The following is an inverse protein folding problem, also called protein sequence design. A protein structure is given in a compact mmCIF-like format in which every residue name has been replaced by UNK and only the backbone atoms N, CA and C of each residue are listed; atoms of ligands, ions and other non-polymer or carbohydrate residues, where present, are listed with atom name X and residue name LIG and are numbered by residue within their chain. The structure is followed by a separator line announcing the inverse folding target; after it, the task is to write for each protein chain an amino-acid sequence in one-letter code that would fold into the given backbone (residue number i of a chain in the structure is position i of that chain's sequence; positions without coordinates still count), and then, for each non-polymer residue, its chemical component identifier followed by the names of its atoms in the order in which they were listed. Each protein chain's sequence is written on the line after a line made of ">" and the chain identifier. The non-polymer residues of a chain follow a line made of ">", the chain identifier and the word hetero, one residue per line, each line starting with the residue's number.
data_IF_926419726603
#
_entry.id   IF_926419726603
#
_cell.length_a   1.000
_cell.length_b   1.000
_cell.length_c   1.000
_cell.angle_alpha   90.00
_cell.angle_beta   90.00
_cell.angle_gamma   90.00
#
_symmetry.space_group_name_H-M   'P 1'
#
loop_
_entity.id
_entity.type
_entity.pdbx_description
1 polymer ?
#
# COMPACT_ATOMS: atom_id res chain seq x y z
N UNK A 1 17.27 14.83 -33.64
CA UNK A 1 16.44 15.11 -32.89
C UNK A 1 15.48 14.13 -32.70
N UNK A 2 15.96 13.01 -33.23
CA UNK A 2 14.85 11.76 -33.11
C UNK A 2 14.87 11.15 -31.67
N UNK A 3 16.20 11.19 -31.38
CA UNK A 3 17.01 10.22 -30.49
C UNK A 3 16.53 11.34 -28.35
N UNK A 4 16.17 12.06 -29.01
CA UNK A 4 15.71 13.29 -27.32
C UNK A 4 14.67 12.67 -27.03
N UNK A 5 13.71 12.72 -27.90
CA UNK A 5 12.60 12.46 -28.04
C UNK A 5 12.10 10.83 -27.20
N UNK A 6 12.67 10.21 -27.36
CA UNK A 6 12.75 8.82 -27.22
C UNK A 6 13.26 8.61 -25.89
N UNK A 7 14.11 9.37 -25.45
CA UNK A 7 14.84 9.51 -23.86
C UNK A 7 14.04 10.53 -23.32
N UNK A 8 13.23 11.44 -23.55
CA UNK A 8 12.25 11.88 -22.43
C UNK A 8 10.81 10.82 -22.11
N UNK A 9 10.27 10.17 -23.39
CA UNK A 9 9.54 9.04 -23.14
C UNK A 9 9.68 8.26 -22.23
N UNK A 10 11.35 7.47 -21.91
CA UNK A 10 11.86 6.37 -21.14
C UNK A 10 11.85 7.00 -19.95
N UNK A 11 11.71 8.30 -19.39
CA UNK A 11 11.85 9.73 -18.47
C UNK A 11 10.74 9.22 -17.48
N UNK A 12 9.35 9.82 -18.40
CA UNK A 12 7.86 9.59 -18.77
C UNK A 12 7.48 8.32 -17.82
N UNK A 13 8.07 7.45 -18.35
CA UNK A 13 7.41 6.01 -17.94
C UNK A 13 8.30 5.56 -16.66
N UNK A 14 9.52 5.90 -16.21
CA UNK A 14 10.11 5.71 -15.27
C UNK A 14 9.68 5.83 -13.64
N UNK A 15 8.14 6.83 -13.92
CA UNK A 15 7.92 7.61 -12.24
C UNK A 15 6.54 6.77 -12.22
N UNK A 16 6.03 6.03 -12.53
CA UNK A 16 5.38 4.83 -12.05
C UNK A 16 5.83 4.43 -11.03
N UNK A 17 5.53 4.90 -9.54
CA UNK A 17 5.99 4.64 -7.95
C UNK A 17 4.72 3.45 -7.82
N UNK A 18 5.11 2.89 -8.15
CA UNK A 18 4.24 1.41 -7.95
C UNK A 18 3.84 1.52 -6.16
N UNK A 19 2.20 1.85 -6.31
CA UNK A 19 1.73 2.48 -4.88
C UNK A 19 1.16 1.32 -4.67
N UNK A 20 1.42 0.72 -3.31
CA UNK A 20 1.16 -0.75 -2.46
C UNK A 20 -0.28 -0.29 -2.68
N UNK A 21 -1.41 -1.10 -2.67
CA UNK A 21 -2.96 -1.04 -2.23
C UNK A 21 -3.16 -2.13 -0.97
N UNK A 22 -3.67 -1.56 -0.30
CA UNK A 22 -4.41 -2.36 0.84
C UNK A 22 -5.79 -2.39 1.19
N UNK A 23 -6.01 -3.50 2.07
CA UNK A 23 -7.97 -3.70 2.71
C UNK A 23 -7.46 -2.59 3.92
N UNK A 24 -8.05 -1.53 3.88
CA UNK A 24 -8.51 -0.21 5.04
C UNK A 24 -9.97 -0.77 5.71
N UNK A 25 -10.50 -0.07 6.44
CA UNK A 25 -11.71 -0.07 7.36
C UNK A 25 -12.20 1.07 6.69
N UNK A 26 -12.34 1.76 5.67
CA UNK A 26 -12.65 3.64 5.16
C UNK A 26 -14.42 2.79 5.04
N UNK A 27 -14.85 2.60 5.31
CA UNK A 27 -16.95 2.77 5.23
C UNK A 27 -17.64 1.10 5.33
N UNK A 28 -16.44 0.43 5.55
CA UNK A 28 -16.92 -0.99 5.10
C UNK A 28 -16.40 -2.11 6.98
N UNK A 29 -17.64 -2.56 7.16
CA UNK A 29 -17.78 -3.49 8.02
C UNK A 29 -16.78 -4.46 8.15
N UNK A 30 -16.51 -4.59 6.90
CA UNK A 30 -15.57 -6.14 6.90
C UNK A 30 -13.73 -5.81 6.35
N UNK A 31 -13.58 -4.42 6.86
CA UNK A 31 -12.51 -3.88 6.57
C UNK A 31 -11.60 -4.15 5.14
N UNK A 32 -12.52 -4.47 3.83
CA UNK A 32 -11.84 -4.46 2.79
C UNK A 32 -12.11 -3.38 2.10
N UNK A 33 -11.96 -2.33 1.87
CA UNK A 33 -11.85 -1.38 1.49
C UNK A 33 -10.12 -1.23 0.23
N UNK A 34 -10.52 -1.73 -0.70
CA UNK A 34 -9.04 -1.46 -1.90
C UNK A 34 -8.60 0.22 -1.35
N UNK A 35 -7.33 0.39 -0.78
CA UNK A 35 -7.08 1.83 -0.84
C UNK A 35 -5.49 1.81 -1.39
N UNK A 36 -5.39 2.73 -2.30
CA UNK A 36 -4.07 3.38 -3.11
C UNK A 36 -2.91 3.94 -1.93
N UNK A 37 -2.65 3.09 -1.63
CA UNK A 37 -1.64 3.71 -0.07
C UNK A 37 -0.88 5.05 -0.46
N UNK A 38 -0.44 5.76 0.42
CA UNK A 38 0.76 6.95 0.26
C UNK A 38 2.05 6.00 -0.14
N UNK A 39 2.80 6.94 -1.14
CA UNK A 39 4.09 6.68 -1.46
C UNK A 39 4.87 6.35 -0.55
N UNK A 40 5.08 6.62 0.53
CA UNK A 40 5.97 6.15 1.30
C UNK A 40 5.14 5.20 2.21
N UNK A 41 4.17 4.95 2.01
CA UNK A 41 3.82 3.58 3.18
C UNK A 41 4.22 2.14 2.08
N UNK A 42 4.55 1.16 2.89
CA UNK A 42 5.34 0.21 2.28
C UNK A 42 4.73 -1.30 2.77
N UNK A 43 4.16 -1.11 4.08
CA UNK A 43 3.28 -2.17 4.37
C UNK A 43 1.55 -2.34 4.72
N UNK A 44 1.05 -3.06 4.39
CA UNK A 44 -0.24 -3.27 5.40
C UNK A 44 -0.24 -3.64 6.43
N UNK A 45 -1.12 -3.21 7.47
CA UNK A 45 -0.92 -3.62 9.11
C UNK A 45 -2.09 -3.77 8.90
N UNK A 46 -2.60 -5.28 10.02
CA UNK A 46 -3.85 -5.80 10.47
C UNK A 46 -3.60 -5.81 11.61
N UNK A 47 -4.12 -5.09 12.75
CA UNK A 47 -4.34 -5.36 14.47
C UNK A 47 -5.63 -6.40 14.57
N UNK A 48 -5.87 -7.47 15.22
CA UNK A 48 -6.56 -8.07 15.80
C UNK A 48 -6.47 -8.53 17.06
N UNK A 49 -7.34 -7.85 18.10
CA UNK A 49 -7.31 -7.85 19.10
C UNK A 49 -8.65 -7.51 19.96
N UNK A 50 -8.88 -8.74 20.27
CA UNK A 50 -10.27 -8.91 21.19
C UNK A 50 -11.48 -8.23 19.68
N UNK A 51 -12.02 -7.51 20.40
CA UNK A 51 -13.21 -6.69 19.00
C UNK A 51 -12.18 -5.69 18.38
N UNK A 52 -11.38 -5.47 18.69
CA UNK A 52 -9.95 -4.90 17.57
C UNK A 52 -10.09 -5.45 16.54
N UNK A 53 -10.73 -5.11 15.57
CA UNK A 53 -10.01 -5.14 14.47
C UNK A 53 -9.87 -4.22 13.13
N UNK A 54 -8.88 -3.52 12.74
CA UNK A 54 -8.28 -2.71 12.01
C UNK A 54 -7.36 -3.03 10.77
N UNK A 55 -7.55 -2.69 9.17
CA UNK A 55 -6.28 -2.38 8.71
C UNK A 55 -6.05 -1.18 8.03
N UNK A 56 -4.88 -0.97 7.64
CA UNK A 56 -4.32 0.48 7.87
C UNK A 56 -2.72 0.02 6.26
N UNK A 57 -2.34 1.59 5.91
CA UNK A 57 -1.23 1.49 5.09
C UNK A 57 -0.07 2.30 6.23
N UNK A 58 0.81 1.85 6.15
CA UNK A 58 1.68 2.45 7.39
C UNK A 58 3.35 2.44 6.60
N UNK A 59 4.31 3.24 6.86
CA UNK A 59 5.33 3.25 6.50
C UNK A 59 6.36 2.49 6.80
N UNK A 60 6.23 1.46 8.31
CA UNK A 60 6.85 0.50 8.35
C UNK A 60 5.87 -0.28 9.48
N UNK A 61 6.31 -1.28 9.98
CA UNK A 61 5.12 -2.48 10.28
C UNK A 61 6.25 -3.27 11.04
N UNK A 62 5.79 -3.52 12.72
CA UNK A 62 6.26 -5.07 13.14
C UNK A 62 5.33 -5.89 13.52
N UNK A 63 5.51 -7.17 13.07
CA UNK A 63 4.81 -8.14 13.48
C UNK A 63 4.96 -8.60 15.13
N UNK A 64 3.33 -8.79 15.39
CA UNK A 64 3.47 -9.40 16.63
C UNK A 64 1.92 -10.52 17.44
N UNK A 65 1.79 -10.22 18.41
CA UNK A 65 0.64 -11.47 18.74
C UNK A 65 -0.44 -11.01 17.94
N UNK A 66 -0.65 -9.77 18.02
CA UNK A 66 -2.01 -8.99 17.57
C UNK A 66 -1.85 -8.15 16.02
N UNK A 67 -0.59 -7.90 15.39
CA UNK A 67 -0.22 -7.32 14.75
C UNK A 67 0.39 -8.08 13.60
N UNK A 68 -0.25 -8.17 12.13
CA UNK A 68 0.22 -8.54 11.08
C UNK A 68 0.61 -7.39 9.96
N UNK A 69 1.61 -7.85 9.62
CA UNK A 69 2.46 -7.00 8.52
C UNK A 69 2.83 -7.77 7.26
N UNK A 70 2.21 -7.07 6.29
CA UNK A 70 2.79 -7.02 4.64
C UNK A 70 3.05 -6.59 3.78
N UNK A 71 3.85 -6.72 2.67
CA UNK A 71 4.07 -5.85 1.48
C UNK A 71 3.97 -6.06 -0.08
N UNK A 72 2.92 -6.96 0.03
CA UNK A 72 1.70 -7.52 -1.25
C UNK A 72 0.14 -6.62 -1.38
N UNK A 73 0.19 -6.26 -2.67
CA UNK A 73 -0.90 -5.41 -2.69
C UNK A 73 -1.97 -6.22 -2.19
N UNK A 74 -3.02 -5.68 -1.44
CA UNK A 74 -4.01 -6.51 -1.40
C UNK A 74 -4.46 -7.97 -0.05
N UNK A 75 -3.03 -7.90 0.74
CA UNK A 75 -3.17 -8.48 1.63
C UNK A 75 -4.15 -7.55 2.82
#
# INVERSE_FOLDING_TARGET
>A
MKVLLLMLLLLLCSTQVLTLKCYTCDGDLDCKTETDCPSSSQYCKTIVHGDEFSRTCENSCVDDDFTICCDEDLC
#
